data_IF_113988324625
#
_entry.id   IF_113988324625
#
_cell.length_a   1.000
_cell.length_b   1.000
_cell.length_c   1.000
_cell.angle_alpha   90.00
_cell.angle_beta   90.00
_cell.angle_gamma   90.00
#
_symmetry.space_group_name_H-M   'P 1'
#
loop_
_entity.id
_entity.type
_entity.pdbx_description
1 polymer ?
#
# COMPACT_ATOMS: atom_id res chain seq x y z
N UNK A 1 -37.19 41.52 -42.98
CA UNK A 1 -38.92 40.87 -44.05
C UNK A 1 -39.29 39.38 -44.28
N UNK A 2 -40.34 39.58 -43.56
CA UNK A 2 -41.47 38.96 -43.81
C UNK A 2 -40.34 37.03 -43.02
N UNK A 3 -41.13 36.34 -42.36
CA UNK A 3 -42.52 36.12 -41.90
C UNK A 3 -43.19 34.82 -41.77
N UNK A 4 -43.69 34.37 -41.14
CA UNK A 4 -44.45 33.08 -40.68
C UNK A 4 -44.50 32.02 -41.29
N UNK A 5 -44.88 30.80 -40.28
CA UNK A 5 -45.91 30.67 -39.12
C UNK A 5 -45.72 28.48 -38.75
N UNK A 6 -45.66 28.06 -37.53
CA UNK A 6 -46.44 27.77 -36.55
C UNK A 6 -47.01 26.48 -37.28
N UNK A 7 -47.37 25.59 -36.51
CA UNK A 7 -48.11 24.89 -35.20
C UNK A 7 -47.90 23.31 -34.22
N UNK A 8 -47.83 23.28 -33.71
CA UNK A 8 -48.22 22.44 -32.48
C UNK A 8 -49.89 22.40 -32.40
N UNK A 9 -50.25 21.51 -31.63
CA UNK A 9 -50.17 20.67 -29.86
C UNK A 9 -50.75 19.34 -29.97
N UNK A 10 -50.07 18.31 -28.69
CA UNK A 10 -51.50 18.14 -28.26
C UNK A 10 -50.72 17.01 -27.26
N UNK A 11 -50.93 17.30 -25.26
CA UNK A 11 -50.82 15.94 -24.61
C UNK A 11 -52.44 15.34 -24.82
N UNK A 12 -51.94 14.01 -24.53
CA UNK A 12 -53.44 13.75 -23.38
C UNK A 12 -52.72 12.48 -22.29
N UNK A 13 -53.37 12.66 -21.15
CA UNK A 13 -53.32 11.32 -20.11
C UNK A 13 -54.04 10.80 -20.10
N UNK A 14 -54.03 9.98 -19.28
CA UNK A 14 -55.38 8.90 -19.07
C UNK A 14 -55.08 7.47 -18.64
N UNK A 15 -55.55 6.90 -17.21
CA UNK A 15 -55.55 6.10 -16.64
C UNK A 15 -56.12 4.74 -17.01
N UNK A 16 -56.38 3.43 -16.27
CA UNK A 16 -56.56 2.82 -15.08
C UNK A 16 -58.18 2.01 -15.84
N UNK A 17 -57.73 0.88 -15.77
CA UNK A 17 -58.32 -0.42 -14.80
C UNK A 17 -59.28 -1.79 -15.41
N UNK A 18 -59.57 -2.83 -15.12
CA UNK A 18 -59.93 -3.61 -14.66
C UNK A 18 -59.89 -5.00 -15.53
N UNK A 19 -59.74 -6.09 -14.57
CA UNK A 19 -60.34 -7.02 -13.79
C UNK A 19 -60.55 -8.37 -15.22
N UNK A 20 -59.83 -9.47 -14.22
CA UNK A 20 -60.60 -11.06 -14.34
C UNK A 20 -59.47 -11.82 -13.68
N UNK A 21 -60.83 -12.31 -11.95
CA UNK A 21 -60.10 -13.87 -11.82
C UNK A 21 -61.91 -14.08 -12.14
N UNK A 22 -62.24 -15.41 -11.52
CA UNK A 22 -61.19 -16.84 -10.63
C UNK A 22 -61.40 -18.01 -12.05
N UNK A 23 -60.56 -19.08 -11.34
CA UNK A 23 -61.18 -20.40 -11.07
C UNK A 23 -60.10 -21.20 -10.06
N UNK A 24 -60.55 -21.72 -9.47
CA UNK A 24 -60.13 -23.13 -8.44
C UNK A 24 -59.65 -24.08 -8.98
N UNK A 25 -59.15 -24.69 -8.61
CA UNK A 25 -58.93 -26.66 -8.55
C UNK A 25 -57.54 -27.21 -9.51
N UNK A 26 -57.07 -27.75 -9.30
CA UNK A 26 -56.65 -28.94 -8.09
C UNK A 26 -55.05 -29.29 -7.98
N UNK A 27 -54.62 -29.53 -7.23
CA UNK A 27 -53.24 -30.23 -6.95
C UNK A 27 -52.68 -31.68 -7.57
N UNK A 28 -51.87 -31.61 -7.98
CA UNK A 28 -50.89 -33.22 -8.44
C UNK A 28 -50.15 -33.26 -8.09
N UNK A 29 -49.52 -34.15 -7.44
CA UNK A 29 -48.10 -34.56 -7.11
C UNK A 29 -47.15 -34.96 -8.47
N UNK A 30 -46.00 -34.67 -8.42
CA UNK A 30 -44.97 -35.73 -9.23
C UNK A 30 -43.25 -35.21 -9.19
N UNK A 31 -42.44 -36.00 -8.84
CA UNK A 31 -41.33 -36.02 -8.21
C UNK A 31 -40.39 -35.12 -9.00
N UNK A 32 -39.41 -34.46 -7.67
CA UNK A 32 -38.44 -33.62 -8.20
C UNK A 32 -36.95 -34.58 -8.91
N UNK A 33 -36.47 -34.35 -9.52
CA UNK A 33 -35.59 -34.54 -10.36
C UNK A 33 -33.91 -34.08 -9.85
N UNK A 34 -33.21 -34.56 -9.40
CA UNK A 34 -32.08 -33.63 -8.50
C UNK A 34 -31.26 -33.37 -9.48
N UNK A 35 -30.71 -32.04 -8.80
CA UNK A 35 -29.78 -31.31 -10.30
C UNK A 35 -28.62 -31.89 -10.27
N UNK A 36 -28.05 -31.30 -11.77
CA UNK A 36 -26.97 -31.74 -12.17
C UNK A 36 -25.61 -31.38 -11.18
N UNK A 37 -24.61 -32.97 -11.62
CA UNK A 37 -23.89 -32.55 -10.27
C UNK A 37 -22.79 -31.85 -11.28
N UNK A 38 -22.14 -30.39 -10.53
CA UNK A 38 -21.05 -29.64 -11.15
C UNK A 38 -20.18 -30.28 -11.29
N UNK A 39 -19.43 -30.95 -12.60
CA UNK A 39 -18.31 -31.23 -12.87
C UNK A 39 -17.12 -30.16 -12.18
N UNK A 40 -15.94 -30.77 -11.88
CA UNK A 40 -14.95 -29.47 -11.52
C UNK A 40 -14.11 -29.00 -12.28
N UNK A 41 -14.31 -27.63 -12.16
CA UNK A 41 -13.14 -26.50 -13.11
C UNK A 41 -12.13 -27.31 -12.98
N UNK A 42 -10.95 -27.30 -14.25
CA UNK A 42 -9.75 -27.60 -14.74
C UNK A 42 -9.14 -26.54 -12.92
N UNK A 43 -8.38 -27.55 -12.81
CA UNK A 43 -7.07 -26.51 -11.58
C UNK A 43 -6.09 -26.39 -12.30
N UNK A 44 -6.28 -25.09 -12.76
CA UNK A 44 -4.95 -24.84 -13.47
C UNK A 44 -3.90 -24.33 -12.44
N UNK A 45 -3.21 -25.59 -12.01
CA UNK A 45 -1.91 -25.15 -11.52
C UNK A 45 -0.64 -25.45 -12.40
N UNK A 46 -0.85 -23.95 -12.43
CA UNK A 46 1.03 -23.38 -13.29
C UNK A 46 0.48 -22.31 -13.00
N UNK A 47 1.14 -21.81 -11.80
CA UNK A 47 1.97 -20.44 -11.48
C UNK A 47 3.22 -20.71 -10.74
N UNK A 48 4.36 -20.73 -11.57
CA UNK A 48 5.43 -20.69 -10.88
C UNK A 48 5.70 -19.55 -9.72
N UNK A 49 4.75 -19.75 -9.02
CA UNK A 49 5.34 -18.97 -7.66
C UNK A 49 6.84 -19.21 -7.74
N UNK A 50 8.16 -18.80 -8.00
CA UNK A 50 9.33 -18.30 -7.83
C UNK A 50 9.09 -18.34 -6.24
N UNK A 51 9.60 -19.60 -5.81
CA UNK A 51 9.77 -19.74 -4.21
C UNK A 51 11.46 -18.78 -4.05
N UNK A 52 10.99 -18.27 -3.29
CA UNK A 52 11.50 -17.17 -2.59
C UNK A 52 12.33 -17.89 -1.56
N UNK A 53 13.59 -18.56 -1.84
CA UNK A 53 14.37 -18.80 -0.92
C UNK A 53 14.68 -17.95 0.61
N UNK A 54 13.74 -17.93 1.94
CA UNK A 54 14.04 -17.15 2.54
C UNK A 54 16.13 -17.00 3.04
N UNK A 55 16.69 -15.94 2.44
CA UNK A 55 18.17 -15.92 2.78
C UNK A 55 17.99 -14.90 3.69
N UNK A 56 18.72 -14.83 5.01
CA UNK A 56 18.37 -13.81 5.88
C UNK A 56 19.67 -12.92 5.31
N UNK A 57 18.65 -11.40 5.50
CA UNK A 57 19.44 -10.33 5.01
C UNK A 57 20.10 -9.41 5.57
N UNK A 58 21.11 -8.93 5.35
CA UNK A 58 21.86 -8.10 6.19
C UNK A 58 20.76 -6.57 7.10
N UNK A 59 21.29 -6.68 8.69
CA UNK A 59 20.08 -5.74 9.48
C UNK A 59 20.55 -4.23 8.95
N UNK A 60 19.36 -3.78 8.31
CA UNK A 60 19.40 -1.88 7.92
C UNK A 60 20.45 -1.37 8.94
N UNK A 61 20.72 -0.54 8.62
CA UNK A 61 21.86 0.71 9.62
C UNK A 61 20.74 1.42 10.03
N UNK A 62 20.91 2.44 11.43
CA UNK A 62 20.27 3.01 11.65
C UNK A 62 20.16 4.40 10.82
N UNK A 63 21.20 4.70 10.06
CA UNK A 63 20.87 5.23 8.68
C UNK A 63 20.75 5.24 7.70
N UNK A 64 19.73 5.12 6.58
CA UNK A 64 20.07 4.08 5.34
C UNK A 64 19.87 5.00 4.35
N UNK A 65 20.61 5.56 2.96
CA UNK A 65 20.76 6.51 2.17
C UNK A 65 20.29 5.95 0.42
N UNK A 66 19.02 6.77 0.51
CA UNK A 66 19.16 6.37 -1.64
C UNK A 66 19.94 6.99 -2.34
N UNK A 67 21.02 6.34 -3.47
CA UNK A 67 21.51 7.22 -4.39
C UNK A 67 20.89 6.93 -5.56
N UNK A 68 21.00 7.77 -6.35
CA UNK A 68 20.82 7.67 -8.20
C UNK A 68 21.67 8.14 -8.67
N UNK A 69 22.24 8.11 -9.90
CA UNK A 69 22.98 8.91 -11.29
C UNK A 69 21.45 8.53 -12.28
N UNK A 70 21.47 9.35 -12.85
CA UNK A 70 20.65 9.02 -14.13
C UNK A 70 20.82 8.24 -15.16
N UNK A 71 21.15 7.31 -15.15
CA UNK A 71 21.14 6.47 -15.80
C UNK A 71 21.76 4.85 -14.84
N UNK A 72 21.56 5.13 -13.69
CA UNK A 72 22.22 3.64 -12.80
C UNK A 72 20.47 3.22 -11.97
N UNK A 73 20.82 1.88 -11.51
CA UNK A 73 19.63 1.62 -10.80
C UNK A 73 20.14 2.08 -9.55
N UNK A 74 18.60 2.67 -8.57
CA UNK A 74 18.75 2.88 -7.17
C UNK A 74 19.92 2.41 -6.43
N UNK A 75 21.00 2.75 -5.78
CA UNK A 75 21.49 2.04 -4.41
C UNK A 75 21.06 2.48 -3.01
N UNK A 76 20.75 1.54 -2.18
CA UNK A 76 20.84 1.77 -0.86
C UNK A 76 21.96 1.45 -0.65
N UNK A 77 22.90 2.91 0.22
CA UNK A 77 24.13 2.98 0.62
C UNK A 77 23.34 3.10 2.38
N UNK A 78 24.69 2.80 3.26
CA UNK A 78 25.20 3.55 4.85
C UNK A 78 25.30 4.58 4.95
N UNK A 79 26.27 4.73 5.52
CA UNK A 79 26.84 5.97 5.86
C UNK A 79 27.59 7.11 4.89
N UNK A 80 27.96 6.20 4.04
CA UNK A 80 28.39 6.70 2.75
C UNK A 80 28.02 6.28 1.24
N UNK A 81 28.18 6.93 0.31
CA UNK A 81 27.84 6.83 -1.22
C UNK A 81 28.11 5.45 -1.67
N UNK A 82 29.56 4.80 -0.98
CA UNK A 82 30.46 4.08 -1.44
C UNK A 82 30.11 2.66 -0.30
N UNK A 83 29.47 2.60 0.52
CA UNK A 83 29.41 1.35 1.66
C UNK A 83 27.73 1.19 0.57
N UNK A 84 27.66 0.43 -0.53
CA UNK A 84 26.44 -0.28 -0.93
C UNK A 84 25.93 -1.29 -0.24
N UNK A 85 24.76 -1.31 0.13
CA UNK A 85 23.75 -2.39 1.17
C UNK A 85 23.69 -3.46 0.50
N UNK A 86 22.52 -2.71 -0.42
CA UNK A 86 21.40 -3.29 -1.24
C UNK A 86 21.36 -2.28 -3.06
N UNK A 87 20.92 -3.27 -4.00
CA UNK A 87 20.81 -2.52 -5.02
C UNK A 87 18.69 -2.68 -5.12
N UNK A 88 18.70 -1.55 -5.86
CA UNK A 88 16.91 -2.09 -6.18
C UNK A 88 16.88 -1.62 -7.81
N UNK A 89 16.05 -2.69 -8.53
CA UNK A 89 15.97 -2.65 -9.80
C UNK A 89 14.32 -1.87 -9.87
N UNK A 90 14.30 -1.46 -10.69
CA UNK A 90 12.83 -0.64 -11.52
C UNK A 90 12.64 -1.87 -12.53
N UNK A 91 11.30 -2.22 -12.02
CA UNK A 91 10.47 -3.16 -12.45
C UNK A 91 8.77 -1.98 -13.37
N UNK A 92 9.22 -2.23 -14.70
CA UNK A 92 7.86 -1.66 -15.89
C UNK A 92 6.52 -1.72 -15.69
N UNK A 93 6.85 -3.61 -15.44
CA UNK A 93 5.72 -3.84 -15.76
C UNK A 93 5.37 -5.00 -17.10
N UNK A 94 6.31 -4.40 -18.11
CA UNK A 94 6.08 -5.35 -19.55
C UNK A 94 6.88 -6.36 -19.21
N UNK A 95 7.33 -7.21 -18.15
CA UNK A 95 7.88 -8.77 -17.96
C UNK A 95 6.82 -9.19 -16.97
N UNK A 96 5.89 -10.06 -16.71
CA UNK A 96 5.37 -11.15 -16.02
C UNK A 96 6.36 -11.74 -15.04
N UNK A 97 7.51 -11.88 -15.42
CA UNK A 97 8.90 -12.94 -14.55
C UNK A 97 9.16 -12.72 -13.43
N UNK A 98 8.83 -11.35 -13.02
CA UNK A 98 8.95 -11.11 -11.51
C UNK A 98 8.04 -11.57 -10.44
N UNK A 99 8.14 -11.32 -8.87
CA UNK A 99 7.19 -11.51 -8.05
C UNK A 99 6.21 -10.32 -8.24
N UNK A 100 6.32 -9.23 -8.85
CA UNK A 100 5.34 -7.98 -8.92
C UNK A 100 4.16 -8.68 -10.49
N UNK A 101 4.89 -9.46 -10.90
CA UNK A 101 4.15 -10.03 -12.44
C UNK A 101 4.12 -8.83 -13.15
N UNK A 102 3.08 -8.09 -13.71
CA UNK A 102 3.16 -7.46 -14.27
C UNK A 102 3.06 -5.87 -13.72
N UNK A 103 2.69 -6.16 -12.45
CA UNK A 103 2.45 -4.69 -11.78
C UNK A 103 4.12 -3.55 -11.88
N UNK A 104 3.95 -2.27 -12.09
CA UNK A 104 5.04 -1.89 -12.02
C UNK A 104 5.55 -1.30 -10.85
N UNK A 105 6.66 -1.10 -10.72
CA UNK A 105 7.40 -0.82 -9.23
C UNK A 105 8.75 -0.94 -8.75
N UNK A 106 8.98 -1.37 -7.55
CA UNK A 106 10.72 -2.01 -7.61
C UNK A 106 10.92 -2.83 -6.70
N UNK A 107 11.95 -3.32 -6.82
CA UNK A 107 12.69 -4.88 -6.28
C UNK A 107 13.84 -4.39 -5.48
N UNK A 108 13.92 -4.67 -4.20
CA UNK A 108 14.82 -4.79 -3.97
C UNK A 108 15.46 -6.17 -3.40
N UNK A 109 16.90 -6.18 -4.50
CA UNK A 109 17.59 -7.21 -4.03
C UNK A 109 18.53 -7.58 -2.64
N UNK A 110 18.79 -8.81 -2.37
CA UNK A 110 19.31 -9.05 -0.99
C UNK A 110 21.02 -8.99 -1.31
N UNK A 111 21.53 -7.98 -1.63
CA UNK A 111 22.78 -7.60 -2.18
C UNK A 111 22.57 -6.70 -3.17
N UNK A 112 24.22 -5.99 -3.56
CA UNK A 112 24.36 -5.26 -3.85
C UNK A 112 23.83 -5.13 -5.63
N UNK A 113 23.81 -6.21 -6.11
CA UNK A 113 23.58 -6.16 -7.67
C UNK A 113 22.24 -6.96 -7.61
N UNK A 114 21.86 -6.47 -8.90
CA UNK A 114 20.41 -7.45 -9.67
C UNK A 114 20.46 -8.62 -9.69
N UNK A 115 21.59 -9.29 -9.64
CA UNK A 115 21.49 -10.73 -9.45
C UNK A 115 21.54 -11.38 -8.32
N UNK A 116 21.42 -10.83 -7.08
CA UNK A 116 21.13 -11.13 -5.74
C UNK A 116 19.85 -11.47 -5.51
N UNK A 117 18.95 -12.20 -4.83
CA UNK A 117 17.93 -12.97 -5.02
C UNK A 117 17.26 -11.39 -4.62
N UNK A 118 15.96 -11.31 -4.93
CA UNK A 118 14.82 -10.40 -4.45
C UNK A 118 14.54 -10.40 -3.49
N UNK A 119 15.09 -9.45 -2.02
CA UNK A 119 14.24 -9.55 -0.86
C UNK A 119 12.91 -9.32 -0.48
N UNK A 120 12.73 -7.81 -1.32
CA UNK A 120 11.09 -7.45 -1.41
C UNK A 120 10.65 -6.60 -2.66
N UNK A 121 9.66 -6.19 -3.14
CA UNK A 121 9.39 -5.54 -3.90
C UNK A 121 8.19 -4.69 -3.18
N UNK A 122 7.79 -3.20 -4.03
CA UNK A 122 7.01 -2.51 -3.91
C UNK A 122 6.58 -1.87 -5.17
N UNK A 123 4.95 -2.09 -5.35
CA UNK A 123 3.93 -1.23 -6.77
C UNK A 123 3.08 -0.69 -6.91
N UNK A 124 2.61 -1.01 -7.57
CA UNK A 124 0.97 -0.47 -8.33
C UNK A 124 0.23 -1.72 -8.32
N UNK A 125 -0.83 -1.55 -7.64
CA UNK A 125 -1.68 -2.93 -7.47
C UNK A 125 -2.21 -3.55 -8.90
N UNK A 126 -1.65 -2.78 -9.78
CA UNK A 126 -2.09 -3.10 -11.20
C UNK A 126 -1.50 -2.21 -12.38
N UNK A 127 -1.21 -2.86 -13.26
CA UNK A 127 -1.01 -2.04 -14.72
C UNK A 127 -1.48 -0.70 -14.99
N UNK A 128 -3.12 -1.14 -14.57
CA UNK A 128 -3.57 0.49 -15.06
C UNK A 128 -4.01 1.42 -13.91
N UNK A 129 -3.79 0.81 -12.48
CA UNK A 129 -3.39 1.81 -11.49
C UNK A 129 -1.79 2.72 -12.15
N UNK A 130 -1.00 2.36 -12.82
CA UNK A 130 0.22 2.99 -12.74
C UNK A 130 0.15 3.26 -14.27
N UNK A 131 -0.68 3.01 -15.31
CA UNK A 131 -0.40 3.86 -16.38
C UNK A 131 -1.97 5.08 -16.97
N UNK A 132 -3.02 4.39 -16.13
CA UNK A 132 -4.25 4.95 -16.73
C UNK A 132 -4.42 6.10 -15.91
N UNK A 133 -3.71 7.29 -15.21
CA UNK A 133 -3.74 8.27 -14.36
C UNK A 133 -5.24 8.00 -12.85
N UNK A 134 -5.42 6.63 -13.08
CA UNK A 134 -5.71 5.81 -11.90
C UNK A 134 -5.42 6.23 -10.58
N UNK A 135 -5.57 6.98 -9.96
CA UNK A 135 -5.50 7.44 -8.93
C UNK A 135 -6.13 5.89 -7.72
N UNK A 136 -4.85 5.47 -7.62
CA UNK A 136 -4.93 4.42 -6.86
C UNK A 136 -4.26 4.91 -5.28
N UNK A 137 -4.84 4.89 -4.43
CA UNK A 137 -4.78 5.57 -3.08
C UNK A 137 -3.58 4.03 -2.45
N UNK A 138 -3.94 2.82 -2.74
CA UNK A 138 -3.79 1.56 -2.56
C UNK A 138 -2.02 1.54 -2.62
N UNK A 139 -1.27 0.85 -2.12
CA UNK A 139 0.00 0.41 -2.64
C UNK A 139 0.25 -1.22 -2.85
N UNK A 140 1.06 -1.95 -3.03
CA UNK A 140 1.20 -3.17 -2.97
C UNK A 140 2.42 -3.42 -2.62
N UNK A 141 3.14 -4.35 -1.40
CA UNK A 141 4.62 -4.66 -1.04
C UNK A 141 4.39 -5.57 -0.45
N UNK A 142 5.55 -6.38 -1.66
CA UNK A 142 5.79 -7.97 -1.07
C UNK A 142 7.22 -8.24 0.17
N UNK A 143 7.05 -8.89 1.24
CA UNK A 143 7.79 -8.83 2.08
C UNK A 143 8.04 -10.31 2.19
N UNK A 144 9.26 -11.10 3.06
CA UNK A 144 9.67 -12.08 3.55
C UNK A 144 8.59 -12.53 4.40
N UNK A 145 7.36 -13.91 4.46
CA UNK A 145 6.71 -14.25 5.47
C UNK A 145 7.21 -13.86 6.86
N UNK A 146 6.35 -13.42 7.86
CA UNK A 146 6.10 -12.90 8.90
C UNK A 146 7.06 -14.20 9.82
N UNK A 147 6.44 -15.50 9.66
CA UNK A 147 7.11 -16.92 9.85
C UNK A 147 7.97 -17.70 9.04
N UNK A 148 8.81 -17.46 10.20
CA UNK A 148 10.38 -18.66 9.37
C UNK A 148 10.17 -20.17 8.97
N UNK A 149 9.00 -20.03 8.01
CA UNK A 149 8.80 -21.04 7.49
C UNK A 149 9.21 -21.34 6.13
N UNK A 150 10.46 -22.36 5.89
CA UNK A 150 11.11 -22.38 4.78
C UNK A 150 10.35 -22.38 3.38
N UNK A 151 10.82 -21.81 2.30
CA UNK A 151 9.90 -21.53 1.19
C UNK A 151 8.31 -21.52 1.29
N UNK A 152 8.00 -20.35 2.17
CA UNK A 152 6.90 -19.88 2.39
C UNK A 152 6.74 -18.50 1.02
N UNK A 153 5.89 -18.61 0.35
CA UNK A 153 5.44 -17.59 -0.90
C UNK A 153 5.58 -16.18 0.04
N UNK A 154 5.98 -15.27 -0.48
CA UNK A 154 5.78 -13.75 0.12
C UNK A 154 4.87 -13.37 0.55
N UNK A 155 4.70 -12.39 1.79
CA UNK A 155 3.76 -12.07 2.13
C UNK A 155 2.99 -10.61 1.42
N UNK A 156 1.92 -10.64 1.12
CA UNK A 156 1.38 -9.39 0.59
C UNK A 156 0.93 -8.59 1.48
N UNK A 157 1.34 -7.17 1.24
CA UNK A 157 1.12 -6.18 2.42
C UNK A 157 0.69 -4.99 1.90
N UNK A 158 0.36 -3.77 2.44
CA UNK A 158 -0.55 -3.00 1.34
C UNK A 158 -0.05 -1.29 2.79
N UNK A 159 -0.10 -0.65 0.99
CA UNK A 159 0.00 0.84 1.75
C UNK A 159 -0.81 1.66 1.30
N UNK A 160 -1.91 2.21 2.02
CA UNK A 160 -2.81 3.20 1.63
C UNK A 160 -2.58 4.73 1.61
N UNK A 161 -2.93 5.50 1.32
CA UNK A 161 -2.91 6.99 1.27
C UNK A 161 -4.38 7.85 1.68
N UNK A 162 -4.56 8.40 2.54
CA UNK A 162 -5.56 8.72 2.89
C UNK A 162 -5.55 10.67 3.10
N UNK A 163 -6.52 11.38 2.88
CA UNK A 163 -6.40 13.20 2.93
C UNK A 163 -6.84 13.16 4.73
N UNK A 164 -6.18 13.97 5.09
CA UNK A 164 -6.24 14.53 6.39
C UNK A 164 -6.23 15.83 6.54
N UNK A 165 -7.36 16.67 6.93
CA UNK A 165 -6.88 18.23 7.04
C UNK A 165 -6.51 18.35 5.52
N UNK A 166 -5.51 19.34 5.37
CA UNK A 166 -4.96 19.59 4.47
C UNK A 166 -3.27 18.95 4.09
N UNK A 167 -3.50 17.83 4.68
CA UNK A 167 -2.41 16.95 4.41
C UNK A 167 -2.62 15.37 3.95
N UNK A 168 -1.60 14.82 3.55
CA UNK A 168 -1.76 13.17 3.20
C UNK A 168 -0.88 12.52 3.91
N UNK A 169 -1.58 11.62 4.48
CA UNK A 169 -1.04 10.14 5.33
C UNK A 169 -1.03 9.09 4.20
N UNK A 170 0.20 8.29 4.81
CA UNK A 170 0.27 6.94 4.28
C UNK A 170 0.57 6.02 5.54
N UNK A 171 -0.46 4.60 5.02
CA UNK A 171 -0.67 4.37 6.43
C UNK A 171 -0.53 2.55 5.89
N UNK A 172 0.10 1.99 7.38
CA UNK A 172 0.43 0.70 6.96
C UNK A 172 0.78 -0.29 8.04
N UNK A 173 0.47 -1.58 7.88
CA UNK A 173 0.01 -2.22 8.92
C UNK A 173 1.08 -3.65 9.20
N UNK A 174 1.89 -4.13 9.79
CA UNK A 174 2.61 -4.82 10.04
C UNK A 174 2.77 -5.68 11.33
N UNK A 175 3.15 -7.00 11.43
CA UNK A 175 3.66 -7.96 12.45
C UNK A 175 4.87 -7.02 13.22
N UNK A 176 4.59 -6.59 14.51
CA UNK A 176 5.65 -6.28 15.61
C UNK A 176 5.76 -6.92 16.65
N UNK A 177 7.08 -7.01 17.17
CA UNK A 177 7.41 -7.91 18.93
C UNK A 177 8.39 -9.09 17.96
N UNK A 178 9.10 -9.84 19.07
CA UNK A 178 9.79 -11.61 19.13
C UNK A 178 8.93 -12.14 19.25
N UNK A 179 9.31 -13.47 18.34
CA UNK A 179 8.50 -14.76 18.25
C UNK A 179 7.30 -14.65 18.67
N UNK A 180 6.75 -15.16 19.72
CA UNK A 180 4.98 -15.72 19.97
C UNK A 180 4.38 -14.21 20.44
N UNK A 181 4.95 -13.73 20.53
CA UNK A 181 4.04 -12.07 20.78
C UNK A 181 4.32 -11.14 19.35
N UNK A 182 4.49 -11.69 18.53
CA UNK A 182 3.75 -10.85 17.58
C UNK A 182 2.48 -10.23 17.72
N UNK A 183 2.38 -8.77 17.16
CA UNK A 183 1.57 -8.37 16.91
C UNK A 183 1.72 -7.58 15.89
N UNK A 184 0.40 -7.34 14.90
CA UNK A 184 -0.15 -6.47 14.01
C UNK A 184 -0.55 -5.00 14.30
N UNK A 185 0.57 -3.81 14.17
CA UNK A 185 0.49 -2.89 14.55
C UNK A 185 0.25 -1.55 13.02
N UNK A 186 -0.17 -0.79 13.52
CA UNK A 186 -0.63 0.48 12.70
C UNK A 186 0.39 1.56 12.38
N UNK A 187 1.12 1.82 11.59
CA UNK A 187 2.37 2.65 11.28
C UNK A 187 1.80 4.54 10.34
N UNK A 188 2.30 5.39 10.19
CA UNK A 188 1.55 6.32 9.57
C UNK A 188 2.92 7.57 9.18
N UNK A 189 2.58 7.56 7.85
CA UNK A 189 4.06 8.26 7.44
C UNK A 189 3.20 9.79 7.28
N UNK A 190 4.17 10.71 8.63
CA UNK A 190 3.08 11.99 7.99
C UNK A 190 3.72 13.00 7.23
N UNK A 191 3.73 13.58 6.37
CA UNK A 191 4.33 14.68 5.95
C UNK A 191 5.33 15.27 6.91
N UNK A 192 6.39 15.96 6.58
CA UNK A 192 7.23 16.90 7.46
C UNK A 192 7.62 17.79 6.58
N UNK A 193 7.26 18.99 6.74
CA UNK A 193 7.37 20.13 6.27
C UNK A 193 8.99 21.30 6.39
N UNK A 194 9.71 21.65 5.69
CA UNK A 194 11.42 22.45 5.48
C UNK A 194 10.57 23.91 6.23
N UNK A 195 11.69 24.27 7.49
CA UNK A 195 11.40 25.43 8.29
C UNK A 195 9.88 25.19 9.03
N UNK A 196 9.30 23.85 9.00
CA UNK A 196 7.76 24.18 10.09
C UNK A 196 8.99 23.06 11.15
N UNK A 197 9.18 21.96 10.37
CA UNK A 197 9.39 20.87 11.12
C UNK A 197 11.19 21.35 11.83
N UNK A 198 11.37 20.97 13.08
CA UNK A 198 13.12 21.69 13.20
C UNK A 198 13.76 20.43 12.55
N UNK A 199 13.38 19.18 12.48
CA UNK A 199 14.44 17.49 12.81
C UNK A 199 14.63 17.77 10.99
N UNK A 200 13.63 18.60 10.41
CA UNK A 200 13.86 18.32 8.66
C UNK A 200 14.34 19.64 8.06
N UNK A 201 15.08 19.16 6.80
CA UNK A 201 16.23 20.47 6.58
C UNK A 201 15.73 20.80 4.89
N UNK A 202 14.72 19.67 4.26
CA UNK A 202 14.80 19.30 2.95
C UNK A 202 13.29 18.69 2.87
N UNK A 203 12.64 18.86 3.30
CA UNK A 203 10.86 18.53 3.98
C UNK A 203 11.41 16.57 3.93
N UNK A 204 10.46 15.99 4.00
CA UNK A 204 10.19 14.63 4.44
C UNK A 204 8.79 13.91 4.52
N UNK A 205 9.11 12.92 5.34
CA UNK A 205 8.14 12.40 6.59
C UNK A 205 8.83 11.80 7.73
N UNK A 206 7.44 11.80 8.34
CA UNK A 206 7.79 11.08 9.83
C UNK A 206 6.92 10.31 10.02
N UNK A 207 7.35 9.22 10.25
CA UNK A 207 6.94 7.79 10.41
C UNK A 207 6.29 7.68 11.83
N UNK A 208 5.04 7.54 12.56
CA UNK A 208 4.70 7.86 13.45
C UNK A 208 3.72 6.26 14.22
N UNK A 209 3.36 5.75 15.58
CA UNK A 209 3.04 4.59 15.41
C UNK A 209 2.42 5.03 16.82
N UNK A 210 1.94 4.47 17.36
CA UNK A 210 1.06 4.63 18.87
C UNK A 210 1.70 3.26 19.50
N UNK A 211 3.13 3.35 21.01
CA UNK A 211 3.03 2.37 21.94
C UNK A 211 1.91 2.33 22.50
N UNK A 212 1.68 0.43 22.69
CA UNK A 212 0.71 0.00 23.25
C UNK A 212 1.04 0.28 25.21
N UNK A 213 -0.01 1.14 25.36
CA UNK A 213 0.25 0.97 27.20
C UNK A 213 -0.19 -0.26 27.53
N UNK A 214 0.80 -0.37 28.96
CA UNK A 214 -0.10 -1.50 29.81
C UNK A 214 -1.83 -1.38 30.05
N UNK A 215 -2.09 -2.33 29.82
CA UNK A 215 -4.06 -2.40 29.97
C UNK A 215 -4.92 -1.99 28.77
N UNK A 216 -4.27 -1.62 27.36
CA UNK A 216 -5.12 -1.57 26.29
C UNK A 216 -5.47 -3.61 26.24
N UNK A 217 -6.90 -3.59 26.87
CA UNK A 217 -7.58 -4.53 26.27
C UNK A 217 -8.17 -4.44 24.46
N UNK A 218 -7.82 -5.23 23.67
CA UNK A 218 -8.28 -4.83 22.23
C UNK A 218 -9.41 -4.62 22.13
N UNK A 219 -10.41 -4.86 23.30
CA UNK A 219 -12.02 -5.12 22.91
C UNK A 219 -12.76 -3.75 23.16
N UNK A 220 -12.16 -2.77 24.16
CA UNK A 220 -12.70 -1.52 24.91
C UNK A 220 -13.09 -0.53 23.98
N UNK A 221 -13.66 0.05 23.24
CA UNK A 221 -14.31 1.54 23.05
C UNK A 221 -15.22 1.75 24.55
N UNK A 222 -14.09 1.96 25.70
CA UNK A 222 -14.70 2.30 27.22
C UNK A 222 -14.90 4.02 27.26
N UNK A 223 -15.95 4.90 27.23
CA UNK A 223 -15.74 6.11 27.44
C UNK A 223 -15.10 5.99 28.38
N UNK A 224 -14.05 6.39 29.22
CA UNK A 224 -14.07 7.43 30.36
C UNK A 224 -12.12 7.75 29.66
N UNK A 225 -12.26 9.17 29.84
CA UNK A 225 -11.20 9.99 31.09
C UNK A 225 -11.47 11.29 30.98
N UNK A 226 -11.50 11.79 32.20
CA UNK A 226 -10.97 12.88 32.83
C UNK A 226 -9.55 13.03 32.89
N UNK A 227 -8.75 13.97 32.76
CA UNK A 227 -7.37 13.93 32.33
C UNK A 227 -6.93 13.78 31.00
N UNK A 228 -5.97 14.91 30.52
CA UNK A 228 -5.50 14.88 29.10
C UNK A 228 -4.17 13.97 29.22
N UNK A 229 -4.22 12.36 29.35
CA UNK A 229 -3.29 11.88 29.04
C UNK A 229 -2.92 12.00 27.17
N UNK A 230 -1.78 13.19 27.51
CA UNK A 230 -1.60 13.15 25.85
C UNK A 230 -1.14 12.28 25.12
N UNK A 231 -2.02 12.13 23.97
CA UNK A 231 -2.01 11.02 22.37
C UNK A 231 -0.71 11.05 21.94
N UNK A 232 0.30 10.26 23.01
CA UNK A 232 1.80 10.26 22.45
C UNK A 232 2.28 9.42 21.46
N UNK A 233 1.58 9.71 20.36
CA UNK A 233 2.77 9.12 18.79
C UNK A 233 4.03 9.37 19.01
N UNK A 234 4.65 8.06 18.95
CA UNK A 234 6.10 7.58 19.00
C UNK A 234 6.69 8.34 17.46
N UNK A 235 7.38 9.04 17.00
CA UNK A 235 8.39 8.86 15.95
C UNK A 235 9.52 7.85 15.85
N UNK A 236 9.53 6.42 14.76
CA UNK A 236 10.58 5.71 14.93
C UNK A 236 10.86 5.78 13.19
N UNK A 237 10.64 6.37 12.57
CA UNK A 237 11.63 6.85 11.39
C UNK A 237 11.56 8.21 10.77
N UNK A 238 12.28 8.80 10.14
CA UNK A 238 12.58 9.83 9.34
C UNK A 238 12.63 9.63 8.03
N UNK A 239 12.33 10.12 7.19
CA UNK A 239 12.30 10.09 5.70
C UNK A 239 12.93 11.69 4.62
N UNK A 240 13.62 11.68 4.68
CA UNK A 240 14.43 13.21 4.62
C UNK A 240 14.53 13.06 2.69
N UNK A 241 14.54 14.43 2.14
CA UNK A 241 14.76 14.45 0.58
C UNK A 241 16.10 14.69 0.63
N UNK A 242 16.55 14.16 -0.50
CA UNK A 242 17.92 14.94 -0.90
C UNK A 242 17.70 16.08 -1.64
N UNK A 243 19.05 16.86 -2.18
CA UNK A 243 18.98 17.94 -2.31
C UNK A 243 18.61 17.92 -4.16
N UNK A 244 17.69 18.76 -4.64
CA UNK A 244 17.49 18.51 -6.11
C UNK A 244 18.98 18.33 -6.93
N UNK A 245 20.63 18.98 -6.59
CA UNK A 245 21.26 18.78 -6.80
C UNK A 245 22.22 17.89 -6.53
N UNK A 246 22.37 16.96 -5.76
CA UNK A 246 22.35 16.08 -5.21
C UNK A 246 22.00 14.41 -5.54
N UNK A 247 22.98 13.63 -6.16
CA UNK A 247 22.62 12.20 -6.46
C UNK A 247 21.83 11.61 -5.48
N UNK A 248 21.85 11.71 -4.27
CA UNK A 248 20.74 11.50 -2.96
C UNK A 248 19.89 11.89 -3.13
N UNK A 249 18.65 10.66 -3.42
CA UNK A 249 17.40 10.60 -3.82
C UNK A 249 16.71 10.88 -1.95
N UNK A 250 16.77 10.21 -0.93
CA UNK A 250 16.28 10.25 0.30
C UNK A 250 17.62 9.82 1.48
N UNK A 251 17.31 9.85 2.82
CA UNK A 251 17.71 9.50 3.40
C UNK A 251 16.45 9.11 4.85
N UNK A 252 16.58 7.72 5.07
CA UNK A 252 15.52 7.15 6.03
C UNK A 252 16.56 6.84 7.42
N UNK A 253 16.40 7.58 8.28
CA UNK A 253 16.75 7.39 9.80
C UNK A 253 15.66 6.84 10.96
N UNK A 254 16.04 5.51 11.53
CA UNK A 254 15.28 4.82 12.59
C UNK A 254 15.91 5.34 13.80
N UNK A 255 14.31 5.74 14.52
CA UNK A 255 14.50 6.53 15.59
C UNK A 255 13.80 5.61 16.56
N UNK A 256 13.76 6.24 18.45
CA UNK A 256 12.91 5.57 19.13
C UNK A 256 12.72 3.90 19.23
N UNK A 257 11.72 3.43 19.25
CA UNK A 257 11.85 2.35 19.27
C UNK A 257 11.87 1.42 17.87
N UNK A 258 12.13 2.09 16.67
CA UNK A 258 12.43 1.93 15.41
C UNK A 258 14.34 1.43 15.47
N UNK A 259 14.35 1.97 16.37
CA UNK A 259 16.04 1.78 16.34
C UNK A 259 16.44 0.88 17.46
N UNK A 260 15.66 0.83 18.50
CA UNK A 260 15.73 -0.39 19.57
C UNK A 260 15.70 -2.05 19.25
N UNK A 261 15.20 -2.02 17.87
CA UNK A 261 15.23 -3.77 17.54
C UNK A 261 13.79 -4.33 17.94
N UNK A 262 13.35 -3.70 18.95
CA UNK A 262 11.97 -4.31 19.42
C UNK A 262 10.98 -4.34 18.29
N UNK A 263 10.44 -3.65 17.14
CA UNK A 263 9.92 -3.60 15.89
C UNK A 263 10.41 -5.01 15.00
N UNK A 264 11.39 -5.57 15.19
CA UNK A 264 11.63 -6.63 14.26
C UNK A 264 12.08 -6.13 12.88
N UNK A 265 13.14 -7.06 12.41
CA UNK A 265 13.68 -6.68 11.02
C UNK A 265 12.28 -6.80 9.90
N UNK A 266 11.41 -7.21 9.77
CA UNK A 266 10.28 -7.48 8.94
C UNK A 266 9.61 -6.43 8.67
N UNK A 267 9.16 -5.77 10.18
CA UNK A 267 9.28 -4.34 10.38
C UNK A 267 9.96 -3.00 9.78
N UNK A 268 11.14 -3.34 9.56
CA UNK A 268 12.33 -2.27 9.39
C UNK A 268 12.58 -2.22 7.50
N UNK A 269 12.37 -3.36 7.20
CA UNK A 269 12.26 -3.71 6.09
C UNK A 269 10.59 -3.15 5.29
N UNK A 270 10.04 -3.38 5.65
CA UNK A 270 8.63 -2.58 5.53
C UNK A 270 9.03 -0.95 5.63
N UNK A 271 9.61 -0.46 6.62
CA UNK A 271 9.76 0.69 6.65
C UNK A 271 10.38 1.51 5.42
N UNK A 272 11.26 0.37 5.06
CA UNK A 272 12.27 0.65 3.87
C UNK A 272 11.94 0.53 2.31
N UNK A 273 11.06 -0.32 2.32
CA UNK A 273 9.52 -0.64 1.27
C UNK A 273 9.07 0.51 0.98
N UNK A 274 8.27 0.91 1.84
CA UNK A 274 7.24 2.24 1.92
C UNK A 274 7.83 3.25 1.99
N UNK A 275 9.04 3.76 2.38
CA UNK A 275 9.88 4.58 1.75
C UNK A 275 10.24 5.01 0.38
N UNK A 276 10.73 3.71 -0.22
CA UNK A 276 11.07 3.45 -1.71
C UNK A 276 9.99 4.09 -2.62
N UNK A 277 8.82 3.21 -1.47
CA UNK A 277 7.51 3.94 -2.44
C UNK A 277 6.99 5.18 -2.43
N UNK A 278 7.09 5.59 -1.77
CA UNK A 278 6.89 7.05 -1.24
C UNK A 278 7.84 8.19 -2.81
N UNK A 279 9.24 7.34 -2.53
CA UNK A 279 10.12 8.18 -3.29
C UNK A 279 9.48 8.34 -4.95
N UNK A 280 8.40 6.71 -5.14
CA UNK A 280 7.95 6.84 -6.57
C UNK A 280 6.69 7.53 -6.91
N UNK A 281 6.12 7.73 -5.63
CA UNK A 281 4.82 8.70 -5.51
C UNK A 281 4.51 10.24 -5.73
N UNK A 282 6.13 10.46 -5.35
CA UNK A 282 6.97 11.51 -4.83
C UNK A 282 7.41 12.42 -6.53
N UNK A 283 8.20 10.79 -7.15
CA UNK A 283 8.42 11.64 -8.46
C UNK A 283 7.21 11.59 -9.76
N UNK A 284 6.36 10.74 -9.34
CA UNK A 284 5.11 10.82 -10.04
C UNK A 284 3.91 11.96 -9.62
N UNK A 285 4.59 12.75 -8.71
CA UNK A 285 3.23 14.12 -7.88
C UNK A 285 2.01 13.21 -7.82
N UNK A 286 2.34 12.06 -7.34
CA UNK A 286 1.14 11.02 -6.44
C UNK A 286 1.30 11.84 -4.70
N UNK A 287 1.93 12.60 -4.36
CA UNK A 287 2.45 12.37 -3.21
C UNK A 287 1.06 13.65 -2.60
N UNK A 288 0.86 14.53 -3.76
CA UNK A 288 -0.29 15.81 -3.57
C UNK A 288 -1.74 15.20 -3.17
N UNK A 289 -2.25 16.38 -2.42
CA UNK A 289 -3.69 16.40 -1.25
C UNK A 289 -4.78 16.17 -2.77
N UNK A 290 -4.45 16.68 -3.79
CA UNK A 290 -5.64 16.74 -5.03
C UNK A 290 -5.66 15.09 -5.55
N UNK A 291 -4.44 14.64 -5.62
CA UNK A 291 -4.21 13.15 -6.61
C UNK A 291 -5.01 12.49 -5.45
N UNK A 292 -4.49 12.07 -3.96
CA UNK A 292 -4.94 11.42 -3.23
C UNK A 292 -6.70 11.53 -3.22
N UNK A 293 -7.21 12.19 -2.93
CA UNK A 293 -8.16 12.93 -2.65
C UNK A 293 -9.42 12.31 -3.59
N UNK A 294 -9.12 12.61 -4.95
CA UNK A 294 -9.52 11.95 -6.82
C UNK A 294 -9.68 10.57 -6.64
N UNK A 295 -8.69 10.02 -6.25
CA UNK A 295 -8.31 8.60 -6.01
C UNK A 295 -9.60 8.29 -4.59
N UNK A 296 -9.57 8.74 -3.06
CA UNK A 296 -10.30 8.23 -2.24
C UNK A 296 -12.12 8.28 -2.67
N UNK A 297 -12.38 9.64 -3.78
CA UNK A 297 -13.42 9.31 -4.11
C UNK A 297 -14.09 8.81 -5.39
N UNK A 298 -12.58 8.01 -5.90
CA UNK A 298 -12.87 6.80 -7.10
C UNK A 298 -13.22 5.82 -6.54
N UNK A 299 -12.49 5.37 -5.37
CA UNK A 299 -13.04 3.46 -4.90
C UNK A 299 -13.69 3.88 -3.63
N UNK A 300 -15.06 4.46 -3.51
CA UNK A 300 -16.10 5.29 -2.66
C UNK A 300 -17.34 4.47 -2.84
N UNK A 301 -17.53 4.07 -4.25
CA UNK A 301 -18.57 3.72 -5.24
C UNK A 301 -18.56 2.47 -5.72
#
# INVERSE_FOLDING_TARGET
MTGDKETEPALVVGSEDQAASPLVATKADSPTAPPPEREPLPSYTDQAATLATFTPHRPFPQVLSAYSSSLKPIKLCGSSADDVLFAVETHTGYSGKTVLGTKPGLLLHNGTSKQDPILAAVGDTSQLAARAYVFSPESIILLPPAADIPSAPMATEYMHARTSGDDVLFFFEVEVGLGEKLHRRQFIWKKAKKGVDPDVKQGGFRLEWRPSVAGDDPGSLGVSSSSPVDDQWETVALLEWGHLLSRKMFTVQFLGSGLSGKLGERWRLMVVMTALRLLLLKVKGRTAKSHVAAGEKLYKN
#
